data_IF_107671700436
#
_entry.id   IF_107671700436
#
_cell.length_a   1.000
_cell.length_b   1.000
_cell.length_c   1.000
_cell.angle_alpha   90.00
_cell.angle_beta   90.00
_cell.angle_gamma   90.00
#
_symmetry.space_group_name_H-M   'P 1'
#
loop_
_entity.id
_entity.type
_entity.pdbx_description
1 polymer ?
#
# COMPACT_ATOMS: atom_id res chain seq x y z
N UNK A 1 -32.10 -16.18 -3.26
CA UNK A 1 -31.21 -15.18 -2.62
C UNK A 1 -30.73 -15.85 -1.37
N UNK A 2 -29.47 -14.88 -1.14
CA UNK A 2 -28.57 -14.73 -0.32
C UNK A 2 -29.27 -14.46 1.32
N UNK A 3 -29.05 -15.59 2.62
CA UNK A 3 -29.94 -15.35 3.74
C UNK A 3 -28.96 -13.67 3.59
N UNK A 4 -29.86 -12.60 4.68
CA UNK A 4 -29.60 -11.57 5.01
C UNK A 4 -29.76 -11.71 6.67
N UNK A 5 -29.58 -10.41 7.19
CA UNK A 5 -29.74 -10.23 8.59
C UNK A 5 -30.87 -9.50 8.67
N UNK A 6 -31.78 -9.67 9.61
CA UNK A 6 -33.19 -9.22 9.80
C UNK A 6 -32.94 -7.85 10.53
N UNK A 7 -32.32 -6.99 11.42
CA UNK A 7 -32.03 -6.06 12.10
C UNK A 7 -32.30 -4.90 11.38
N UNK A 8 -32.74 -3.81 11.56
CA UNK A 8 -32.61 -2.34 11.07
C UNK A 8 -31.34 -1.63 12.07
N UNK A 9 -31.26 -1.78 13.21
CA UNK A 9 -30.39 -1.08 13.86
C UNK A 9 -29.79 -2.13 14.95
N UNK A 10 -28.05 -1.86 14.70
CA UNK A 10 -27.32 -3.14 15.22
C UNK A 10 -27.53 -3.33 16.90
N UNK A 11 -28.15 -2.92 17.46
CA UNK A 11 -28.87 -3.05 18.67
C UNK A 11 -29.44 -4.36 19.05
N UNK A 12 -30.85 -4.59 18.28
CA UNK A 12 -31.83 -5.48 17.39
C UNK A 12 -31.15 -6.67 17.06
N UNK A 13 -29.61 -6.80 16.72
CA UNK A 13 -29.35 -7.86 15.77
C UNK A 13 -29.39 -9.84 17.03
N UNK A 14 -29.82 -10.20 16.56
CA UNK A 14 -29.43 -12.28 16.94
C UNK A 14 -28.34 -12.10 16.80
N UNK A 15 -27.29 -13.60 17.39
CA UNK A 15 -26.59 -14.09 17.07
C UNK A 15 -26.90 -14.75 15.61
N UNK A 16 -27.80 -15.19 14.94
CA UNK A 16 -27.89 -15.37 14.06
C UNK A 16 -27.87 -14.60 13.11
N UNK A 17 -28.25 -13.45 13.25
CA UNK A 17 -28.05 -12.02 12.10
C UNK A 17 -26.16 -11.89 11.94
N UNK A 18 -25.78 -12.22 13.11
CA UNK A 18 -24.33 -12.19 12.33
C UNK A 18 -23.49 -12.89 12.17
N UNK A 19 -23.74 -14.52 12.45
CA UNK A 19 -23.57 -15.66 11.69
C UNK A 19 -23.34 -15.44 10.52
N UNK A 20 -25.02 -14.89 9.77
CA UNK A 20 -24.98 -14.24 8.42
C UNK A 20 -23.74 -13.62 8.09
N UNK A 21 -24.02 -12.28 8.89
CA UNK A 21 -23.08 -11.90 8.33
C UNK A 21 -21.47 -11.95 8.56
N UNK A 22 -21.02 -13.06 9.53
CA UNK A 22 -19.60 -13.22 9.52
C UNK A 22 -19.41 -14.17 8.30
N UNK A 23 -20.36 -14.70 7.87
CA UNK A 23 -20.43 -15.67 6.33
C UNK A 23 -19.86 -14.87 5.52
N UNK A 24 -20.68 -13.82 4.93
CA UNK A 24 -20.63 -12.48 3.94
C UNK A 24 -19.45 -11.84 4.20
N UNK A 25 -19.03 -11.59 5.22
CA UNK A 25 -17.87 -10.74 5.52
C UNK A 25 -16.42 -11.94 5.44
N UNK A 26 -16.47 -13.00 5.96
CA UNK A 26 -15.59 -14.09 4.73
C UNK A 26 -15.19 -14.33 3.62
N UNK A 27 -16.01 -14.20 3.25
CA UNK A 27 -16.36 -14.64 1.51
C UNK A 27 -15.41 -12.59 0.93
N UNK A 28 -16.44 -11.71 1.25
CA UNK A 28 -15.50 -10.37 0.86
C UNK A 28 -14.32 -10.55 1.32
N UNK A 29 -13.89 -10.58 2.65
CA UNK A 29 -12.55 -10.65 2.80
C UNK A 29 -11.45 -11.50 1.97
N UNK A 30 -11.92 -12.36 1.91
CA UNK A 30 -11.42 -12.93 0.43
C UNK A 30 -10.70 -12.59 -0.55
N UNK A 31 -11.38 -11.84 -1.43
CA UNK A 31 -11.72 -11.11 -2.14
C UNK A 31 -10.92 -9.68 -2.16
N UNK A 32 -10.14 -9.62 -1.23
CA UNK A 32 -9.31 -8.36 -1.22
C UNK A 32 -8.41 -8.25 -1.82
N UNK A 33 -7.37 -8.87 -2.27
CA UNK A 33 -6.18 -8.64 -2.79
C UNK A 33 -6.72 -8.54 -4.49
N UNK A 34 -7.86 -8.96 -4.91
CA UNK A 34 -8.39 -8.69 -6.14
C UNK A 34 -8.94 -7.08 -6.34
N UNK A 35 -9.52 -6.92 -5.67
CA UNK A 35 -9.80 -5.05 -4.77
C UNK A 35 -8.34 -4.25 -5.09
N UNK A 36 -7.61 -4.58 -4.23
CA UNK A 36 -6.19 -4.42 -4.18
C UNK A 36 -5.90 -3.58 -5.52
N UNK A 37 -5.79 -4.80 -6.50
CA UNK A 37 -5.00 -4.52 -7.33
C UNK A 37 -5.97 -3.95 -8.63
N UNK A 38 -7.22 -4.07 -8.46
CA UNK A 38 -8.02 -3.25 -9.68
C UNK A 38 -8.09 -1.65 -8.66
N UNK A 39 -7.60 -1.49 -7.59
CA UNK A 39 -7.54 -0.05 -7.09
C UNK A 39 -6.39 0.25 -7.35
N UNK A 40 -5.39 -0.23 -7.43
CA UNK A 40 -4.00 0.01 -7.93
C UNK A 40 -3.90 0.89 -9.25
N UNK A 41 -5.26 -0.58 -10.31
CA UNK A 41 -5.21 -0.46 -12.09
C UNK A 41 -5.71 1.09 -12.08
N UNK A 42 -5.99 1.61 -11.06
CA UNK A 42 -6.69 3.26 -11.36
C UNK A 42 -5.78 4.13 -11.51
N UNK A 43 -4.87 3.78 -11.13
CA UNK A 43 -3.34 5.14 -11.31
C UNK A 43 -2.73 5.03 -12.74
N UNK A 44 -3.13 4.26 -13.76
CA UNK A 44 -3.02 4.16 -15.04
C UNK A 44 -3.35 5.56 -15.68
N UNK A 45 -2.83 5.62 -16.33
CA UNK A 45 -2.76 6.58 -17.79
C UNK A 45 -2.77 8.04 -17.46
N UNK A 46 -2.87 8.63 -16.13
CA UNK A 46 -2.30 9.78 -15.56
C UNK A 46 -0.86 10.09 -15.42
N UNK A 47 -0.23 11.41 -16.08
CA UNK A 47 1.31 11.15 -15.42
C UNK A 47 1.48 12.24 -14.61
N UNK A 48 0.71 13.17 -14.54
CA UNK A 48 0.71 14.38 -13.50
C UNK A 48 1.91 15.18 -13.88
N UNK A 49 2.41 14.99 -15.41
CA UNK A 49 3.59 15.83 -15.83
C UNK A 49 5.05 15.04 -15.61
N UNK A 50 4.79 13.94 -15.05
CA UNK A 50 6.03 13.19 -14.38
C UNK A 50 6.34 12.29 -16.25
N UNK A 51 7.07 11.50 -16.49
CA UNK A 51 7.69 11.11 -17.75
C UNK A 51 7.04 9.74 -17.60
N UNK A 52 6.47 9.33 -16.60
CA UNK A 52 5.52 7.92 -16.66
C UNK A 52 4.48 7.97 -15.62
N UNK A 53 3.06 7.20 -15.82
CA UNK A 53 2.28 7.23 -14.96
C UNK A 53 1.90 7.00 -13.63
N UNK A 54 1.60 6.91 -12.54
CA UNK A 54 1.80 6.56 -11.17
C UNK A 54 1.69 4.92 -11.30
N UNK A 55 1.11 4.49 -12.32
CA UNK A 55 1.38 2.65 -11.81
C UNK A 55 2.45 2.12 -12.47
N UNK A 56 2.72 3.15 -13.61
CA UNK A 56 4.32 2.06 -14.19
C UNK A 56 5.46 2.51 -13.21
N UNK A 57 5.41 4.05 -12.27
CA UNK A 57 6.18 4.21 -10.76
C UNK A 57 5.85 3.30 -10.09
N UNK A 58 5.01 2.53 -9.35
CA UNK A 58 5.11 1.58 -8.95
C UNK A 58 5.28 0.25 -9.05
N UNK A 59 5.42 0.16 -10.48
CA UNK A 59 5.58 -1.39 -10.95
C UNK A 59 7.08 -0.84 -10.62
N UNK A 60 7.68 -0.19 -11.47
CA UNK A 60 9.21 -0.10 -11.12
C UNK A 60 9.50 0.46 -10.02
N UNK A 61 9.16 0.80 -9.23
CA UNK A 61 9.57 1.04 -7.46
C UNK A 61 9.57 -0.73 -7.06
N UNK A 62 8.50 -1.14 -7.22
CA UNK A 62 8.68 -2.97 -7.14
C UNK A 62 9.36 -3.36 -7.87
N UNK A 63 9.95 -3.47 -9.20
CA UNK A 63 10.66 -4.14 -9.75
C UNK A 63 12.37 -4.01 -9.50
N UNK A 64 12.32 -2.82 -8.85
CA UNK A 64 14.00 -2.73 -8.47
C UNK A 64 14.00 -3.64 -7.11
N UNK A 65 12.72 -3.11 -5.82
CA UNK A 65 13.12 -3.73 -5.01
C UNK A 65 13.24 -5.23 -5.14
N UNK A 66 12.20 -5.87 -6.23
CA UNK A 66 12.36 -7.35 -6.16
C UNK A 66 13.63 -7.88 -6.79
N UNK A 67 14.40 -7.10 -7.35
CA UNK A 67 15.42 -7.71 -8.69
C UNK A 67 16.65 -7.31 -7.31
N UNK A 68 16.66 -6.22 -6.19
CA UNK A 68 17.55 -6.32 -5.10
C UNK A 68 17.39 -7.39 -4.20
N UNK A 69 16.81 -8.69 -4.26
CA UNK A 69 16.10 -9.71 -3.26
C UNK A 69 15.56 -9.61 -2.18
N UNK A 70 14.78 -8.49 -2.15
CA UNK A 70 13.67 -8.03 -0.82
C UNK A 70 12.45 -9.00 -0.86
N UNK A 71 12.32 -9.24 0.37
CA UNK A 71 11.37 -10.35 0.91
C UNK A 71 10.27 -9.39 0.43
N UNK A 72 9.06 -10.51 -0.05
CA UNK A 72 7.52 -10.12 -0.36
C UNK A 72 7.23 -9.41 0.01
N UNK A 73 7.02 -9.24 1.51
CA UNK A 73 6.04 -8.37 2.10
C UNK A 73 6.75 -6.25 1.56
N UNK A 74 7.94 -6.48 1.67
CA UNK A 74 8.62 -5.07 1.07
C UNK A 74 8.29 -4.56 -0.20
N UNK A 75 8.52 -5.48 -1.46
CA UNK A 75 8.11 -5.98 -3.09
C UNK A 75 6.61 -5.21 -2.91
N UNK A 76 5.60 -6.07 -2.04
CA UNK A 76 4.21 -5.31 -1.79
C UNK A 76 4.10 -3.66 -1.52
N UNK A 77 4.75 -3.97 -0.35
CA UNK A 77 4.71 -2.24 -0.15
C UNK A 77 5.52 -0.90 -0.67
N UNK A 78 6.27 -1.73 -1.70
CA UNK A 78 6.82 -0.94 -2.43
C UNK A 78 6.04 -0.85 -3.71
N UNK A 79 5.33 -2.05 -3.91
CA UNK A 79 4.48 -1.73 -5.20
C UNK A 79 2.99 -0.80 -4.47
N UNK A 80 2.99 -0.74 -3.51
CA UNK A 80 1.38 0.41 -2.56
C UNK A 80 2.11 1.15 -1.98
N UNK A 81 2.99 1.80 -1.96
CA UNK A 81 3.24 2.93 -1.61
C UNK A 81 2.57 4.15 -1.78
N UNK A 82 2.43 4.33 -3.41
CA UNK A 82 2.21 5.59 -3.75
C UNK A 82 0.02 5.30 -3.96
N UNK A 83 -0.80 4.22 -3.77
CA UNK A 83 -2.06 3.39 -3.79
C UNK A 83 -3.12 4.54 -3.70
N UNK A 84 -2.75 5.51 -2.76
CA UNK A 84 -3.69 6.56 -2.04
C UNK A 84 -3.32 7.81 -3.32
N UNK A 85 -3.01 7.94 -4.25
CA UNK A 85 -2.85 8.94 -4.83
C UNK A 85 -4.06 9.46 -5.67
N UNK A 86 -5.24 8.68 -5.70
CA UNK A 86 -5.95 8.56 -6.52
C UNK A 86 -7.71 9.09 -5.60
N UNK A 87 -7.38 8.81 -4.13
CA UNK A 87 -8.62 9.30 -3.42
C UNK A 87 -8.12 9.83 -2.15
N UNK A 88 -6.72 10.54 -2.12
CA UNK A 88 -6.03 10.94 -0.75
C UNK A 88 -5.09 11.61 -1.34
N UNK A 89 -4.85 12.26 -2.45
CA UNK A 89 -3.69 13.24 -2.94
C UNK A 89 -3.13 13.81 -1.78
N UNK A 90 -4.16 15.08 -0.74
CA UNK A 90 -2.89 15.27 0.19
C UNK A 90 -2.54 14.53 1.03
N UNK A 91 -2.60 13.16 1.14
CA UNK A 91 -1.95 12.45 2.06
C UNK A 91 -1.95 11.34 1.66
N UNK A 92 -1.51 10.73 0.49
CA UNK A 92 -1.56 9.47 0.32
C UNK A 92 -0.76 8.17 0.74
N UNK A 93 0.32 8.95 1.47
CA UNK A 93 1.22 7.65 1.98
C UNK A 93 -0.07 7.70 3.29
N UNK A 94 -0.07 8.76 4.13
CA UNK A 94 -1.21 7.82 5.20
C UNK A 94 -2.04 6.84 5.04
N UNK A 95 -2.79 6.92 4.11
CA UNK A 95 -3.85 6.21 3.29
C UNK A 95 -2.99 5.10 3.22
N UNK A 96 -2.05 4.85 2.55
CA UNK A 96 -1.47 3.80 1.92
C UNK A 96 -0.57 2.77 3.01
N UNK A 97 -0.40 3.30 3.91
CA UNK A 97 0.17 3.12 5.02
C UNK A 97 -0.94 2.55 6.41
N UNK A 98 -2.43 3.11 6.34
CA UNK A 98 -3.64 2.71 7.19
C UNK A 98 -3.73 1.36 6.19
N UNK A 99 -4.10 1.47 5.03
CA UNK A 99 -4.50 -0.01 4.42
C UNK A 99 -3.37 -1.22 4.52
N UNK A 100 -1.93 -1.06 4.53
CA UNK A 100 -1.03 -2.27 4.81
C UNK A 100 -0.87 -2.36 6.10
N UNK A 101 -1.10 -1.56 7.27
CA UNK A 101 -0.81 -1.93 8.84
C UNK A 101 -1.44 -3.47 9.25
N UNK A 102 -2.62 -3.35 8.91
CA UNK A 102 -2.54 -4.49 9.77
C UNK A 102 -1.54 -6.39 9.12
N UNK A 103 -1.40 -5.89 7.77
CA UNK A 103 -0.72 -7.14 7.31
C UNK A 103 0.55 -7.01 7.00
N UNK A 104 1.23 -5.91 7.59
CA UNK A 104 2.76 -5.69 7.56
C UNK A 104 3.20 -5.41 8.85
N UNK A 105 4.85 -5.76 8.39
CA UNK A 105 5.77 -5.61 10.03
C UNK A 105 5.71 -4.33 10.24
N UNK A 106 6.29 -3.50 11.88
CA UNK A 106 5.74 -2.06 12.00
C UNK A 106 7.06 -0.80 11.10
N UNK A 107 8.01 -1.92 11.05
CA UNK A 107 8.72 -1.07 9.89
C UNK A 107 8.97 -0.99 8.57
N UNK A 108 7.65 -1.90 8.08
CA UNK A 108 7.28 -1.59 6.72
C UNK A 108 6.16 -0.84 6.62
N UNK A 109 5.42 -0.72 7.65
CA UNK A 109 4.52 0.36 7.80
C UNK A 109 4.83 1.86 8.27
N UNK A 110 6.32 2.14 8.47
CA UNK A 110 6.88 3.38 9.13
C UNK A 110 7.17 3.52 7.82
N UNK A 111 7.90 2.75 7.06
CA UNK A 111 8.29 3.39 5.40
C UNK A 111 7.60 4.11 4.69
N UNK A 112 6.18 3.05 4.32
CA UNK A 112 4.94 3.62 3.60
C UNK A 112 4.47 4.83 4.11
N UNK A 113 4.32 4.75 5.35
CA UNK A 113 3.66 5.87 6.07
C UNK A 113 4.85 7.36 5.93
N UNK A 114 5.60 7.04 5.81
CA UNK A 114 6.74 8.58 5.82
C UNK A 114 7.07 8.55 4.87
N UNK A 115 7.32 7.79 3.69
CA UNK A 115 8.17 7.98 2.19
C UNK A 115 7.77 9.07 1.65
N UNK A 116 6.65 9.64 1.45
CA UNK A 116 6.46 11.14 0.62
C UNK A 116 6.96 12.23 1.41
N UNK A 117 7.34 12.33 3.13
CA UNK A 117 8.22 13.15 3.38
C UNK A 117 9.69 12.88 3.10
N UNK A 118 10.45 11.50 2.82
CA UNK A 118 11.62 11.55 2.70
C UNK A 118 11.81 11.41 1.13
N UNK A 119 10.90 11.29 0.51
CA UNK A 119 11.12 11.28 -0.81
C UNK A 119 11.28 12.99 -1.59
N UNK A 120 10.45 14.12 -0.98
CA UNK A 120 10.93 15.23 -0.84
C UNK A 120 12.22 15.34 -0.36
N UNK A 121 12.84 14.83 -0.31
CA UNK A 121 14.75 15.04 0.08
C UNK A 121 15.14 15.25 -1.67
N UNK A 122 14.42 14.92 -3.21
CA UNK A 122 14.38 15.15 -3.89
C UNK A 122 14.20 16.12 -4.40
N UNK A 123 12.92 17.16 -4.21
CA UNK A 123 12.39 18.06 -4.96
C UNK A 123 12.00 18.60 -4.26
N UNK A 124 11.74 18.79 -2.67
CA UNK A 124 10.99 20.06 -2.07
C UNK A 124 11.41 21.73 -2.12
N UNK A 125 12.69 21.71 -2.31
CA UNK A 125 13.55 22.53 -2.53
C UNK A 125 13.16 23.46 -3.56
N UNK A 126 12.37 22.42 -4.86
CA UNK A 126 11.79 23.23 -6.35
C UNK A 126 10.56 23.52 -5.85
N UNK A 127 9.43 22.86 -4.77
CA UNK A 127 8.51 23.71 -4.07
C UNK A 127 7.88 24.38 -3.31
N UNK A 128 9.33 25.29 -2.75
CA UNK A 128 9.24 25.79 -1.74
C UNK A 128 9.62 25.66 -0.13
N UNK A 129 9.70 23.77 -0.25
CA UNK A 129 9.70 23.35 0.84
C UNK A 129 10.69 22.98 1.39
N UNK A 130 10.96 22.49 2.69
CA UNK A 130 12.61 22.21 3.00
C UNK A 130 12.55 20.66 2.61
N UNK A 131 13.83 20.62 2.16
CA UNK A 131 14.48 19.78 1.38
C UNK A 131 14.84 18.53 2.51
N UNK A 132 15.18 18.93 3.73
CA UNK A 132 15.60 17.93 4.68
C UNK A 132 13.94 18.07 6.14
N UNK A 133 13.05 18.09 5.34
CA UNK A 133 11.98 17.89 6.66
C UNK A 133 11.82 16.22 6.87
N UNK A 134 12.22 15.74 6.22
CA UNK A 134 12.51 14.16 6.94
C UNK A 134 13.40 14.10 8.11
N UNK A 135 14.33 15.56 8.65
CA UNK A 135 15.15 15.66 9.54
C UNK A 135 14.49 15.91 10.96
N UNK A 136 13.35 15.65 10.79
CA UNK A 136 11.93 15.30 11.94
C UNK A 136 11.93 14.33 12.28
N UNK A 137 12.40 13.19 11.94
CA UNK A 137 12.49 11.67 11.99
C UNK A 137 13.59 11.44 12.41
N UNK A 138 15.06 12.10 12.98
CA UNK A 138 16.22 11.83 13.05
C UNK A 138 16.27 11.03 14.35
N UNK A 139 16.99 9.68 14.61
CA UNK A 139 16.96 9.44 15.62
C UNK A 139 15.71 8.27 16.20
N UNK A 140 14.75 8.28 15.17
CA UNK A 140 14.30 6.98 15.06
C UNK A 140 14.94 5.75 14.14
N UNK A 141 14.40 4.71 15.12
CA UNK A 141 15.00 3.42 14.20
C UNK A 141 15.05 3.29 13.38
N UNK A 142 13.64 2.98 11.97
CA UNK A 142 13.11 3.06 10.84
C UNK A 142 13.74 4.33 10.18
N UNK A 143 14.76 5.33 10.66
CA UNK A 143 15.07 6.31 10.03
C UNK A 143 15.75 6.31 8.30
N UNK A 144 16.72 5.52 8.39
CA UNK A 144 17.58 4.98 7.30
C UNK A 144 17.35 3.99 6.64
N UNK A 145 15.98 2.86 6.96
CA UNK A 145 15.62 2.56 6.50
C UNK A 145 14.75 2.81 5.28
N UNK A 146 13.53 4.01 5.24
CA UNK A 146 13.10 5.27 4.83
C UNK A 146 13.91 5.55 3.73
N UNK A 147 14.85 6.26 4.62
CA UNK A 147 16.03 7.12 3.54
C UNK A 147 16.71 6.03 2.07
N UNK A 148 17.03 4.69 2.84
CA UNK A 148 17.54 3.85 1.89
C UNK A 148 16.36 2.77 0.47
N UNK A 149 14.98 3.32 1.00
CA UNK A 149 13.64 3.22 0.19
C UNK A 149 13.76 4.06 -0.71
N UNK A 150 13.81 5.54 -0.26
CA UNK A 150 13.71 6.30 -1.07
C UNK A 150 14.53 6.92 -2.35
N UNK A 151 15.61 6.61 -1.44
CA UNK A 151 17.08 6.59 -2.59
C UNK A 151 17.14 5.53 -3.28
N UNK A 152 17.15 3.99 -3.24
CA UNK A 152 17.41 2.85 -4.46
C UNK A 152 15.85 2.62 -5.39
N UNK A 153 14.75 3.08 -4.28
CA UNK A 153 13.56 2.29 -5.65
C UNK A 153 12.58 3.82 -6.12
N UNK A 154 12.66 4.31 -4.88
CA UNK A 154 11.37 5.27 -5.27
C UNK A 154 11.42 6.37 -6.38
N UNK A 155 12.76 7.48 -5.97
CA UNK A 155 12.96 8.47 -6.51
C UNK A 155 13.60 8.29 -7.91
N UNK A 156 14.17 7.32 -8.15
CA UNK A 156 14.50 6.76 -9.85
C UNK A 156 13.62 5.63 -10.57
N UNK A 157 12.79 5.70 -9.95
CA UNK A 157 11.49 5.17 -10.65
C UNK A 157 10.41 5.95 -11.74
N UNK A 158 10.95 6.79 -12.54
CA UNK A 158 10.17 7.56 -13.23
C UNK A 158 10.97 8.10 -14.68
N UNK A 159 11.60 5.91 -15.20
CA UNK A 159 12.35 6.26 -16.54
C UNK A 159 11.41 5.36 -17.15
N UNK A 160 10.80 6.01 -18.80
CA UNK A 160 9.98 5.44 -19.46
C UNK A 160 11.34 4.02 -20.12
N UNK A 161 12.08 4.05 -19.69
CA UNK A 161 12.94 3.17 -20.58
C UNK A 161 13.59 1.94 -19.81
N UNK A 162 12.76 2.09 -18.80
CA UNK A 162 13.13 0.75 -17.20
C UNK A 162 12.09 -0.51 -18.10
N UNK A 163 12.98 -1.55 -17.54
CA UNK A 163 12.73 -2.45 -17.97
C UNK A 163 11.98 -3.20 -16.63
N UNK A 164 10.50 -3.49 -16.69
CA UNK A 164 9.38 -3.44 -15.46
C UNK A 164 9.29 -4.67 -15.69
N UNK A 165 8.84 -5.36 -14.36
CA UNK A 165 7.88 -6.53 -14.50
C UNK A 165 6.61 -6.50 -15.11
N UNK A 166 5.86 -7.08 -15.39
CA UNK A 166 3.90 -7.03 -14.96
C UNK A 166 3.83 -6.93 -13.98
N UNK A 167 2.47 -6.78 -13.90
CA UNK A 167 1.53 -6.78 -12.73
C UNK A 167 1.14 -8.01 -12.33
N UNK A 168 0.71 -8.97 -13.18
CA UNK A 168 0.83 -10.48 -13.11
C UNK A 168 1.51 -11.06 -12.13
N UNK A 169 2.77 -10.67 -12.42
CA UNK A 169 4.30 -10.90 -11.77
C UNK A 169 4.22 -10.66 -10.20
N UNK A 170 3.46 -9.61 -9.45
CA UNK A 170 3.30 -9.65 -8.55
C UNK A 170 2.13 -9.81 -7.91
N UNK A 171 1.12 -10.62 -8.38
CA UNK A 171 -0.10 -10.86 -8.12
C UNK A 171 -0.03 -12.06 -6.67
N UNK A 172 0.41 -13.02 -6.89
CA UNK A 172 0.82 -14.13 -5.83
C UNK A 172 1.63 -13.51 -4.68
N UNK A 173 2.29 -12.62 -4.50
CA UNK A 173 2.89 -11.76 -3.32
C UNK A 173 1.74 -10.93 -2.95
N UNK A 174 0.72 -10.37 -3.50
CA UNK A 174 -0.02 -9.50 -3.08
C UNK A 174 -0.88 -10.43 -2.45
N UNK A 175 -1.41 -11.46 -3.27
CA UNK A 175 -2.47 -12.49 -2.25
C UNK A 175 -1.88 -12.72 -1.38
N UNK A 176 -0.57 -13.45 -1.40
CA UNK A 176 0.30 -13.97 0.08
C UNK A 176 0.10 -12.84 1.43
N UNK A 177 0.53 -11.43 1.05
CA UNK A 177 0.53 -10.36 1.86
C UNK A 177 -0.71 -10.43 2.65
N UNK A 178 -1.37 -10.04 2.07
CA UNK A 178 -2.79 -9.90 2.10
C UNK A 178 -4.07 -11.44 2.56
N UNK A 179 -3.26 -12.41 2.69
CA UNK A 179 -4.21 -13.69 3.14
C UNK A 179 -4.45 -13.60 4.28
N UNK A 180 -3.59 -13.05 5.43
CA UNK A 180 -3.79 -13.11 6.33
C UNK A 180 -3.24 -11.99 7.37
N UNK A 181 -3.83 -11.15 8.43
CA UNK A 181 -3.77 -9.98 9.61
C UNK A 181 -1.97 -10.54 9.75
N UNK A 182 -1.23 -9.76 10.38
CA UNK A 182 -0.52 -9.62 11.52
C UNK A 182 -1.18 -9.20 12.78
N UNK A 183 -1.70 -7.55 12.72
CA UNK A 183 -2.45 -6.69 13.75
C UNK A 183 -3.53 -6.60 13.54
N UNK A 184 -4.53 -7.19 14.14
CA UNK A 184 -6.04 -7.16 13.63
C UNK A 184 -6.62 -8.18 15.22
N UNK A 185 -7.92 -7.45 15.64
CA UNK A 185 -8.67 -7.98 16.19
C UNK A 185 -9.41 -8.64 15.91
N UNK A 186 -9.66 -8.99 14.12
CA UNK A 186 -10.16 -9.76 13.64
C UNK A 186 -9.10 -11.60 13.03
N UNK A 187 -8.10 -11.31 13.93
CA UNK A 187 -7.42 -12.39 13.55
C UNK A 187 -7.87 -14.11 13.05
N UNK A 188 -8.75 -14.29 13.28
CA UNK A 188 -9.66 -15.37 12.96
C UNK A 188 -10.47 -15.81 11.80
N UNK A 189 -10.10 -14.47 10.72
CA UNK A 189 -11.08 -14.66 9.91
C UNK A 189 -10.04 -14.56 8.64
N UNK A 190 -10.35 -15.67 7.64
CA UNK A 190 -9.39 -15.74 5.99
C UNK A 190 -9.66 -14.84 5.48
N UNK A 191 -8.60 -13.91 5.34
CA UNK A 191 -8.39 -12.87 3.95
C UNK A 191 -8.18 -13.60 2.67
#
# INVERSE_FOLDING_TARGET
>A
MSKQASFSEMVDGSPEDYLIIAEHAAKFAKQLPDRILDHLAVLKGDTGGFAVDRLTHSIQTATRAFKDGRDQEYVVCALLHDIGDTIACANHADLAATMLEPFVSEKNHWIVKHHGIFQGYYFFEYVGLDKNLRDQFKGHEYWNDCAEFCSKYDQNSFDPNYENMTVEEFEPMVREVFSKPKNSIYLKRDY
#
